data_IF_520238399629
#
_entry.id   IF_520238399629
#
_cell.length_a   1.000
_cell.length_b   1.000
_cell.length_c   1.000
_cell.angle_alpha   90.00
_cell.angle_beta   90.00
_cell.angle_gamma   90.00
#
_symmetry.space_group_name_H-M   'P 1'
#
loop_
_entity.id
_entity.type
_entity.pdbx_description
1 polymer ?
#
# COMPACT_ATOMS: atom_id res chain seq x y z
N UNK A 1 22.07 -18.41 4.46
CA UNK A 1 20.95 -17.23 4.76
C UNK A 1 19.33 -17.46 5.08
N UNK A 2 19.02 -17.53 6.08
CA UNK A 2 17.60 -18.01 6.50
C UNK A 2 16.61 -17.43 5.30
N UNK A 3 15.30 -18.30 5.47
CA UNK A 3 14.31 -17.89 4.47
C UNK A 3 13.41 -16.40 4.85
N UNK A 4 14.54 -15.74 5.77
CA UNK A 4 13.98 -14.37 5.95
C UNK A 4 14.23 -13.62 5.51
N UNK A 5 15.75 -13.70 5.55
CA UNK A 5 16.47 -12.65 4.80
C UNK A 5 16.26 -12.42 2.59
N UNK A 6 16.19 -14.14 2.66
CA UNK A 6 15.58 -14.09 0.90
C UNK A 6 14.01 -13.74 0.99
N UNK A 7 12.90 -13.66 1.62
CA UNK A 7 11.36 -12.97 1.86
C UNK A 7 12.32 -11.44 1.85
N UNK A 8 12.91 -11.14 2.59
CA UNK A 8 13.09 -10.02 2.59
C UNK A 8 13.71 -9.08 1.01
N UNK A 9 14.86 -9.84 0.45
CA UNK A 9 15.15 -9.48 -0.71
C UNK A 9 14.14 -9.71 -2.18
N UNK A 10 13.55 -10.61 -1.62
CA UNK A 10 12.43 -10.74 -2.71
C UNK A 10 11.50 -9.83 -2.76
N UNK A 11 11.04 -9.08 -1.91
CA UNK A 11 9.93 -8.02 -1.44
C UNK A 11 10.82 -6.80 -1.57
N UNK A 12 11.35 -6.55 -1.42
CA UNK A 12 12.22 -5.21 -1.85
C UNK A 12 12.34 -5.41 -3.71
N UNK A 13 13.28 -6.47 -4.14
CA UNK A 13 12.97 -6.24 -5.86
C UNK A 13 11.74 -6.53 -6.25
N UNK A 14 10.90 -6.56 -5.57
CA UNK A 14 9.52 -6.61 -5.86
C UNK A 14 8.45 -5.66 -6.01
N UNK A 15 8.40 -4.84 -5.25
CA UNK A 15 7.84 -4.08 -4.42
C UNK A 15 8.56 -2.47 -4.13
N UNK A 16 9.67 -2.08 -4.60
CA UNK A 16 10.32 -1.25 -4.67
C UNK A 16 10.72 -0.99 -6.17
N UNK A 17 10.71 0.61 -6.97
CA UNK A 17 11.44 0.81 -7.49
C UNK A 17 13.00 1.16 -7.43
N UNK A 18 13.60 0.83 -5.96
CA UNK A 18 14.46 1.16 -5.11
C UNK A 18 15.39 0.11 -6.01
N UNK A 19 16.80 -0.17 -6.51
CA UNK A 19 17.99 -0.72 -6.79
C UNK A 19 17.73 -2.15 -5.88
N UNK A 20 17.02 -3.13 -5.85
CA UNK A 20 17.55 -4.32 -4.55
C UNK A 20 18.93 -4.66 -4.60
N UNK A 21 19.82 -4.54 -3.80
CA UNK A 21 21.22 -4.83 -3.59
C UNK A 21 21.39 -6.61 -4.19
N UNK A 22 20.70 -7.48 -3.88
CA UNK A 22 20.62 -8.48 -3.91
C UNK A 22 19.41 -9.42 -4.53
N UNK A 23 18.94 -9.18 -6.07
CA UNK A 23 18.12 -9.93 -6.85
C UNK A 23 18.11 -11.37 -6.92
N UNK A 24 17.40 -11.99 -5.91
CA UNK A 24 17.12 -13.12 -5.75
C UNK A 24 15.93 -13.63 -5.70
N UNK A 25 15.51 -15.30 -6.49
CA UNK A 25 14.13 -15.69 -5.56
C UNK A 25 14.25 -16.83 -5.11
N UNK A 26 13.04 -17.37 -4.43
CA UNK A 26 13.02 -18.91 -4.07
C UNK A 26 11.60 -18.76 -3.40
N UNK A 27 11.73 -19.87 -3.89
CA UNK A 27 9.79 -20.06 -4.08
C UNK A 27 9.60 -20.87 -2.34
N UNK A 28 10.14 -21.24 -1.92
CA UNK A 28 10.18 -21.77 -0.50
C UNK A 28 9.67 -20.45 0.55
N UNK A 29 10.49 -19.36 0.34
CA UNK A 29 10.57 -17.89 1.13
C UNK A 29 9.12 -17.19 0.88
N UNK A 30 8.61 -17.64 -0.26
CA UNK A 30 6.95 -16.45 -0.68
C UNK A 30 6.31 -16.23 0.34
N UNK A 31 6.02 -16.82 1.06
CA UNK A 31 5.51 -16.36 2.54
C UNK A 31 5.85 -15.33 3.51
N UNK A 32 7.29 -16.04 3.48
CA UNK A 32 8.58 -14.82 4.36
C UNK A 32 8.55 -13.55 3.02
N UNK A 33 8.59 -13.54 2.35
CA UNK A 33 8.52 -12.29 1.01
C UNK A 33 7.16 -11.68 1.84
N UNK A 34 6.01 -12.11 1.68
CA UNK A 34 4.88 -11.86 1.91
C UNK A 34 4.90 -10.73 3.30
N UNK A 35 5.11 -11.68 4.29
CA UNK A 35 5.21 -11.12 5.69
C UNK A 35 6.72 -10.56 5.95
N UNK A 36 7.12 -9.87 5.20
CA UNK A 36 8.73 -8.84 5.42
C UNK A 36 7.80 -8.04 4.47
N UNK A 37 6.84 -7.52 3.89
CA UNK A 37 6.21 -6.19 3.58
C UNK A 37 6.28 -5.10 4.32
N UNK A 38 5.64 -5.45 5.70
CA UNK A 38 6.29 -4.05 6.54
C UNK A 38 7.72 -3.33 6.41
N UNK A 39 8.72 -4.21 6.42
CA UNK A 39 10.04 -3.57 6.05
C UNK A 39 10.33 -2.43 4.57
N UNK A 40 9.33 -3.28 3.73
CA UNK A 40 9.42 -2.59 2.54
C UNK A 40 8.73 -1.52 2.74
N UNK A 41 7.29 -1.53 3.54
CA UNK A 41 6.93 0.17 4.05
C UNK A 41 7.88 0.36 4.60
N UNK A 42 8.41 0.20 6.01
CA UNK A 42 10.11 1.45 6.24
C UNK A 42 10.48 1.45 5.35
N UNK A 43 10.83 1.26 4.30
CA UNK A 43 11.76 2.26 3.28
C UNK A 43 10.94 2.92 2.76
N UNK A 44 9.46 2.90 2.19
CA UNK A 44 8.87 3.40 1.28
C UNK A 44 8.72 4.82 2.22
N UNK A 45 8.50 4.23 3.60
CA UNK A 45 8.25 5.59 4.94
C UNK A 45 8.76 7.10 4.70
N UNK A 46 10.42 5.65 4.81
CA UNK A 46 11.37 6.72 4.69
C UNK A 46 12.18 7.74 4.17
N UNK A 47 11.52 7.33 2.85
CA UNK A 47 11.57 8.02 1.36
C UNK A 47 10.82 8.93 1.24
N UNK A 48 9.40 8.49 1.44
CA UNK A 48 8.39 9.47 1.74
C UNK A 48 8.60 10.70 2.85
N UNK A 49 8.81 10.66 4.26
CA UNK A 49 9.48 11.37 5.22
C UNK A 49 10.77 12.40 4.54
N UNK A 50 11.40 11.75 3.79
CA UNK A 50 12.76 12.59 3.21
C UNK A 50 12.20 13.61 1.98
N UNK A 51 11.27 13.22 1.40
CA UNK A 51 10.56 14.06 0.22
C UNK A 51 10.02 15.37 1.06
N UNK A 52 9.02 14.76 1.81
CA UNK A 52 7.95 15.93 2.98
C UNK A 52 9.26 16.52 3.64
N UNK A 53 10.71 16.36 4.31
CA UNK A 53 11.65 17.40 4.75
C UNK A 53 12.06 17.99 3.74
N UNK A 54 12.25 17.69 2.19
CA UNK A 54 12.84 18.50 1.46
C UNK A 54 12.05 19.65 1.10
N UNK A 55 10.55 19.12 0.71
CA UNK A 55 9.27 19.96 0.40
C UNK A 55 9.56 20.89 1.29
N UNK A 56 10.12 21.62 2.63
CA UNK A 56 10.16 23.29 3.01
C UNK A 56 11.05 23.97 2.20
N UNK A 57 11.99 23.54 1.21
CA UNK A 57 12.94 24.04 0.07
C UNK A 57 12.25 24.46 -1.06
N UNK A 58 11.18 23.93 -1.06
CA UNK A 58 10.15 24.27 -2.29
C UNK A 58 9.37 25.18 -2.10
N UNK A 59 8.84 25.48 -3.20
CA UNK A 59 7.44 26.30 -3.39
C UNK A 59 6.14 25.48 -2.86
N UNK A 60 5.43 26.02 -2.05
CA UNK A 60 4.30 25.14 -1.42
C UNK A 60 3.36 24.00 -2.47
N UNK A 61 3.32 24.79 -4.11
CA UNK A 61 2.75 23.69 -4.83
C UNK A 61 3.43 22.81 -5.48
N UNK A 62 5.01 22.56 -5.30
CA UNK A 62 5.80 21.80 -6.26
C UNK A 62 6.17 21.29 -4.77
N UNK A 63 6.19 21.26 -3.39
CA UNK A 63 6.51 20.49 -2.43
C UNK A 63 5.44 19.72 -2.09
N UNK A 64 4.43 20.31 -2.14
CA UNK A 64 3.06 19.27 -2.21
C UNK A 64 2.98 17.94 -3.45
N UNK A 65 3.19 18.85 -4.33
CA UNK A 65 3.51 17.48 -5.39
C UNK A 65 4.23 16.63 -5.17
N UNK A 66 5.53 16.98 -5.06
CA UNK A 66 6.47 16.21 -4.22
C UNK A 66 5.93 14.58 -3.25
N UNK A 67 5.44 15.72 -2.32
CA UNK A 67 4.97 14.44 -1.38
C UNK A 67 3.94 14.33 -1.67
N UNK A 68 3.02 14.55 -2.70
CA UNK A 68 1.64 13.43 -3.13
C UNK A 68 2.41 12.37 -4.11
N UNK A 69 3.48 12.85 -4.80
CA UNK A 69 3.61 11.43 -5.72
C UNK A 69 4.72 10.44 -4.80
N UNK A 70 5.52 10.93 -4.14
CA UNK A 70 6.80 9.85 -3.35
C UNK A 70 5.95 8.19 -3.41
N UNK A 71 5.16 8.01 -2.10
CA UNK A 71 4.57 7.04 -2.19
C UNK A 71 4.84 5.77 -3.85
N UNK A 72 3.80 6.03 -4.41
CA UNK A 72 3.83 6.08 -5.91
C UNK A 72 5.54 5.91 -6.87
N UNK A 73 5.79 7.07 -7.07
CA UNK A 73 7.19 6.53 -6.84
C UNK A 73 8.22 5.84 -6.64
N UNK A 74 8.22 5.34 -5.72
CA UNK A 74 9.03 4.54 -4.35
C UNK A 74 8.97 3.19 -5.20
N UNK A 75 7.71 3.01 -5.19
CA UNK A 75 6.91 1.64 -5.55
C UNK A 75 6.76 1.17 -7.37
N UNK A 76 7.61 2.40 -7.94
CA UNK A 76 7.55 2.48 -9.08
C UNK A 76 6.17 2.43 -9.92
N UNK A 77 5.11 3.02 -9.26
CA UNK A 77 3.72 2.96 -9.42
C UNK A 77 2.75 1.97 -9.66
N UNK A 78 3.58 0.32 -8.99
CA UNK A 78 2.90 -0.76 -9.27
C UNK A 78 1.50 -1.10 -8.19
N UNK A 79 1.30 -0.09 -7.33
CA UNK A 79 0.20 -0.13 -6.46
C UNK A 79 -1.02 0.63 -6.90
N UNK A 80 -0.20 2.07 -7.67
CA UNK A 80 -1.30 2.86 -8.33
C UNK A 80 -1.75 1.80 -9.43
N UNK A 81 -0.81 1.24 -10.24
CA UNK A 81 -1.96 0.36 -11.35
C UNK A 81 -2.81 -0.82 -11.01
N UNK A 82 -2.13 -1.59 -9.97
CA UNK A 82 -3.73 -2.07 -9.56
C UNK A 82 -4.84 -1.58 -8.73
N UNK A 83 -4.59 0.20 -8.50
CA UNK A 83 -6.04 1.05 -8.17
C UNK A 83 -6.07 1.13 -9.42
N UNK A 84 -5.95 1.35 -10.50
CA UNK A 84 -6.48 1.48 -11.93
C UNK A 84 -7.56 0.63 -12.01
N UNK A 85 -6.71 -0.73 -11.83
CA UNK A 85 -7.51 -2.04 -12.78
C UNK A 85 -8.46 -1.96 -11.89
N UNK A 86 -8.88 -1.83 -10.42
CA UNK A 86 -9.69 -2.03 -9.87
C UNK A 86 -10.91 -1.07 -10.10
N UNK A 87 -10.22 0.16 -9.92
CA UNK A 87 -11.33 1.20 -10.71
C UNK A 87 -12.27 0.77 -12.15
N UNK A 88 -11.50 0.61 -12.74
CA UNK A 88 -11.84 -0.03 -14.30
C UNK A 88 -12.87 -1.16 -14.00
N UNK A 89 -12.53 -2.21 -13.42
CA UNK A 89 -13.18 -3.73 -13.24
C UNK A 89 -14.51 -3.02 -13.00
N UNK A 90 -14.34 -2.58 -10.93
CA UNK A 90 -15.64 -2.18 -10.54
C UNK A 90 -16.67 -1.22 -11.12
N UNK A 91 -15.99 -0.23 -11.49
CA UNK A 91 -16.91 0.96 -12.41
C UNK A 91 -17.56 0.69 -13.52
N UNK A 92 -17.01 -0.55 -14.30
CA UNK A 92 -17.65 -1.22 -15.42
C UNK A 92 -18.99 -1.55 -14.87
N UNK A 93 -19.37 -1.81 -13.92
CA UNK A 93 -20.79 -2.19 -13.53
C UNK A 93 -21.48 -3.47 -14.18
N UNK A 94 -20.43 -4.09 -14.65
CA UNK A 94 -20.37 -5.63 -15.20
C UNK A 94 -21.18 -6.95 -13.89
N UNK A 95 -21.22 -7.91 -14.52
CA UNK A 95 -20.94 -9.62 -14.04
C UNK A 95 -19.57 -9.65 -13.51
N UNK A 96 -19.49 -10.27 -12.39
CA UNK A 96 -18.22 -10.96 -11.67
C UNK A 96 -17.27 -11.16 -12.67
N UNK A 97 -17.82 -12.00 -13.70
CA UNK A 97 -16.82 -12.31 -14.61
C UNK A 97 -15.98 -11.65 -15.49
N UNK A 98 -17.02 -10.98 -15.64
CA UNK A 98 -16.65 -9.67 -17.00
C UNK A 98 -15.22 -8.36 -15.84
N UNK A 99 -15.62 -8.18 -14.96
CA UNK A 99 -15.07 -7.60 -13.78
C UNK A 99 -13.34 -8.21 -13.73
N UNK A 100 -13.64 -9.42 -13.52
CA UNK A 100 -12.47 -10.69 -13.22
C UNK A 100 -11.05 -10.65 -14.45
N UNK A 101 -12.17 -10.63 -15.88
CA UNK A 101 -11.62 -10.30 -17.54
C UNK A 101 -10.78 -8.61 -17.26
N UNK A 102 -11.66 -7.83 -17.20
CA UNK A 102 -11.18 -6.44 -17.27
C UNK A 102 -9.96 -6.12 -16.02
N UNK A 103 -9.79 -6.82 -15.14
CA UNK A 103 -9.08 -6.49 -14.07
C UNK A 103 -7.22 -7.17 -14.43
N UNK A 104 -7.53 -8.26 -15.75
CA UNK A 104 -6.32 -8.68 -16.23
C UNK A 104 -5.97 -8.11 -17.42
N UNK A 105 -6.67 -6.96 -17.84
CA UNK A 105 -6.63 -6.42 -19.11
C UNK A 105 -5.58 -5.21 -18.66
N UNK A 106 -4.56 -5.64 -19.56
CA UNK A 106 -3.40 -4.22 -20.10
C UNK A 106 -3.80 -2.88 -20.71
N UNK A 107 -5.23 -2.65 -21.06
CA UNK A 107 -5.58 -1.55 -21.29
C UNK A 107 -6.14 -0.99 -20.41
N UNK A 108 -5.53 0.44 -20.10
CA UNK A 108 -6.27 1.42 -19.75
C UNK A 108 -7.58 1.99 -19.95
N UNK A 109 -8.58 1.95 -19.03
CA UNK A 109 -9.90 2.52 -19.56
C UNK A 109 -9.97 3.65 -19.23
N UNK A 110 -11.59 4.66 -19.21
CA UNK A 110 -12.07 5.94 -18.65
C UNK A 110 -11.69 5.88 -17.51
N UNK A 111 -12.51 5.31 -16.60
CA UNK A 111 -12.83 4.97 -15.22
C UNK A 111 -11.43 5.24 -13.95
N UNK A 112 -10.52 4.03 -14.70
CA UNK A 112 -8.81 4.23 -14.50
C UNK A 112 -8.59 5.44 -14.52
N UNK A 113 -8.55 6.06 -15.57
CA UNK A 113 -8.47 7.92 -15.93
C UNK A 113 -8.79 8.53 -14.65
N UNK A 114 -10.09 8.33 -14.38
CA UNK A 114 -10.98 9.68 -13.78
C UNK A 114 -10.52 9.29 -12.31
N UNK A 115 -10.27 8.07 -11.97
CA UNK A 115 -10.33 8.09 -10.68
C UNK A 115 -8.98 8.34 -10.13
N UNK A 116 -7.78 8.33 -11.14
CA UNK A 116 -5.99 8.26 -11.22
C UNK A 116 -6.47 9.86 -10.86
N UNK A 117 -7.28 10.80 -11.32
CA UNK A 117 -6.64 12.01 -11.58
C UNK A 117 -7.45 12.73 -10.26
N UNK A 118 -8.82 12.12 -9.59
CA UNK A 118 -9.57 12.84 -8.52
C UNK A 118 -8.26 12.11 -7.53
N UNK A 119 -7.83 10.88 -7.34
CA UNK A 119 -7.15 10.46 -6.36
C UNK A 119 -6.03 11.27 -5.99
N UNK A 120 -5.26 11.64 -7.52
CA UNK A 120 -3.83 12.35 -7.49
C UNK A 120 -4.35 14.24 -6.14
N UNK A 121 -5.72 14.87 -7.28
CA UNK A 121 -6.00 15.63 -7.07
C UNK A 121 -5.97 15.70 -5.05
N UNK A 122 -6.55 14.76 -4.76
CA UNK A 122 -6.84 14.81 -3.23
C UNK A 122 -5.50 14.48 -2.51
N UNK A 123 -4.77 13.77 -2.93
CA UNK A 123 -3.35 13.45 -2.32
C UNK A 123 -2.64 14.53 -2.39
N UNK A 124 -2.75 15.43 -3.56
CA UNK A 124 -2.25 16.52 -3.16
C UNK A 124 -2.79 17.26 -2.53
N UNK A 125 -3.70 18.01 -2.67
CA UNK A 125 -4.87 19.35 -1.95
C UNK A 125 -4.49 18.33 -0.04
N UNK A 126 -4.19 17.57 -0.08
CA UNK A 126 -3.63 17.03 1.48
C UNK A 126 -2.78 17.49 1.51
N UNK A 127 -1.71 17.09 1.42
CA UNK A 127 -0.41 17.88 1.01
C UNK A 127 -0.18 19.52 1.07
N UNK A 128 -0.64 20.21 0.11
CA UNK A 128 -0.80 21.75 -0.40
C UNK A 128 -1.61 22.06 0.98
N UNK A 129 -2.52 21.47 1.82
CA UNK A 129 -3.23 22.11 3.18
C UNK A 129 -2.32 21.91 4.46
N UNK A 130 -1.29 20.91 4.29
CA UNK A 130 -0.68 20.73 5.43
C UNK A 130 0.28 21.48 5.83
N UNK A 131 0.33 21.69 6.73
CA UNK A 131 1.36 22.41 7.96
C UNK A 131 2.61 21.67 8.06
N UNK A 132 2.86 21.65 9.54
CA UNK A 132 4.10 20.89 10.07
C UNK A 132 3.45 19.29 9.76
N UNK A 133 4.03 18.44 9.18
CA UNK A 133 3.67 16.80 9.15
C UNK A 133 5.19 16.50 10.03
N UNK A 134 4.39 15.37 11.23
CA UNK A 134 5.20 14.72 12.30
C UNK A 134 5.66 13.45 11.18
N UNK A 135 7.19 13.34 10.76
CA UNK A 135 7.65 12.54 10.14
C UNK A 135 7.78 11.03 10.56
N UNK A 136 7.90 11.20 11.66
CA UNK A 136 8.22 9.44 12.36
C UNK A 136 6.50 8.86 11.93
N UNK A 137 5.37 9.42 12.60
CA UNK A 137 4.20 9.34 12.28
C UNK A 137 3.81 8.52 10.40
N UNK A 138 4.27 9.58 10.14
CA UNK A 138 3.95 9.20 8.21
C UNK A 138 5.09 8.01 7.73
N UNK A 139 6.16 8.10 8.83
CA UNK A 139 7.08 6.97 8.58
C UNK A 139 6.29 4.99 8.36
N UNK A 140 5.63 5.51 9.50
CA UNK A 140 4.53 4.61 9.87
C UNK A 140 3.62 4.26 9.33
N UNK A 141 2.67 5.05 8.27
CA UNK A 141 1.59 4.98 7.44
C UNK A 141 1.55 3.52 6.57
N UNK A 142 2.95 3.74 5.90
CA UNK A 142 3.13 2.60 4.74
C UNK A 142 3.48 0.97 5.60
N UNK A 143 3.89 1.53 6.73
CA UNK A 143 4.30 0.14 7.18
C UNK A 143 3.09 -0.41 7.98
N UNK A 144 2.22 0.03 8.12
CA UNK A 144 1.19 -0.11 8.65
C UNK A 144 0.05 -0.82 7.41
N UNK A 145 0.05 -0.13 6.31
CA UNK A 145 -0.31 -0.56 5.05
C UNK A 145 -0.37 -1.77 5.13
N UNK A 146 1.08 -1.76 4.33
CA UNK A 146 2.21 -3.34 4.13
C UNK A 146 1.69 -4.33 4.87
N UNK A 147 1.42 -3.71 6.67
CA UNK A 147 1.24 -5.10 7.30
C UNK A 147 -0.12 -6.00 7.35
N UNK A 148 -1.14 -4.69 6.69
CA UNK A 148 -2.59 -5.13 6.66
C UNK A 148 -2.48 -5.84 5.19
N UNK A 149 -1.73 -5.28 4.35
CA UNK A 149 -1.83 -6.46 2.97
C UNK A 149 -0.90 -7.36 3.17
N UNK A 150 0.05 -8.08 3.98
CA UNK A 150 0.49 -9.35 4.38
C UNK A 150 -0.71 -10.29 5.03
N UNK A 151 -1.22 -9.40 6.17
CA UNK A 151 -2.65 -9.77 6.65
C UNK A 151 -3.85 -10.43 5.78
N UNK A 152 -3.72 -9.64 4.75
CA UNK A 152 -4.79 -9.50 3.79
C UNK A 152 -4.76 -10.87 2.69
N UNK A 153 -3.42 -11.37 2.33
CA UNK A 153 -2.78 -11.92 1.05
C UNK A 153 -2.55 -13.50 2.04
N UNK A 154 -2.43 -12.93 2.84
CA UNK A 154 -1.92 -14.38 3.88
C UNK A 154 -3.08 -15.25 4.60
N UNK A 155 -4.35 -14.64 4.66
CA UNK A 155 -5.47 -14.92 5.23
C UNK A 155 -6.66 -14.87 4.07
N UNK A 156 -7.47 -14.10 3.38
CA UNK A 156 -8.23 -14.29 2.72
C UNK A 156 -7.95 -15.22 1.20
N UNK A 157 -9.42 -14.81 1.29
CA UNK A 157 -9.83 -16.46 -0.39
C UNK A 157 -8.76 -15.26 -1.50
N UNK A 158 -7.75 -16.18 -1.88
CA UNK A 158 -7.48 -15.09 -3.56
C UNK A 158 -8.68 -15.77 -4.52
N UNK A 159 -8.53 -14.69 -5.80
CA UNK A 159 -9.01 -15.33 -6.71
C UNK A 159 -8.53 -16.22 -7.53
N UNK A 160 -9.32 -16.66 -7.97
CA UNK A 160 -8.71 -18.50 -8.65
C UNK A 160 -7.40 -17.99 -9.74
N UNK A 161 -7.31 -16.93 -10.48
CA UNK A 161 -6.29 -16.85 -10.88
C UNK A 161 -5.50 -15.63 -10.58
N UNK A 162 -5.02 -15.53 -9.19
CA UNK A 162 -3.70 -14.71 -8.62
C UNK A 162 -2.94 -15.34 -8.48
N UNK A 163 -1.98 -14.69 -8.54
CA UNK A 163 -0.29 -15.21 -8.23
C UNK A 163 -0.36 -15.89 -6.90
N UNK A 164 -1.02 -15.96 -6.06
CA UNK A 164 -1.31 -15.99 -4.64
C UNK A 164 -2.37 -17.51 -4.42
N UNK A 165 -2.82 -17.82 -5.61
CA UNK A 165 -3.69 -18.80 -5.41
C UNK A 165 -3.33 -20.24 -5.12
N UNK A 166 -1.76 -20.51 -4.91
CA UNK A 166 -0.92 -21.35 -4.45
C UNK A 166 -0.52 -21.66 -3.02
N UNK A 167 -0.72 -20.43 -2.40
CA UNK A 167 0.05 -20.26 -1.25
C UNK A 167 -0.98 -20.53 -0.14
N UNK A 168 -0.21 -21.26 0.91
CA UNK A 168 -0.68 -21.94 1.83
C UNK A 168 -0.76 -20.33 2.95
N UNK A 169 -1.98 -20.61 3.53
CA UNK A 169 -2.65 -19.81 4.97
C UNK A 169 -2.39 -19.64 6.08
N UNK A 170 -2.10 -19.07 6.54
CA UNK A 170 -2.15 -18.50 8.27
C UNK A 170 -0.32 -18.70 8.70
N UNK A 171 -0.33 -19.03 9.82
CA UNK A 171 0.64 -19.50 10.58
C UNK A 171 1.92 -18.65 10.95
N UNK A 172 3.00 -18.37 11.29
CA UNK A 172 3.69 -17.86 11.83
C UNK A 172 4.50 -16.11 10.70
N UNK A 173 3.94 -16.50 9.83
CA UNK A 173 4.08 -15.21 8.97
C UNK A 173 2.57 -13.83 9.40
N UNK A 174 1.29 -14.75 9.44
CA UNK A 174 0.32 -13.88 9.45
C UNK A 174 0.33 -13.50 11.74
N UNK A 175 1.01 -14.16 12.09
CA UNK A 175 0.90 -13.31 13.58
C UNK A 175 2.07 -12.63 13.79
N UNK A 176 3.68 -12.60 12.72
CA UNK A 176 4.42 -11.23 12.80
C UNK A 176 3.67 -10.44 12.23
N UNK A 177 3.04 -10.01 10.86
CA UNK A 177 2.45 -9.16 10.44
C UNK A 177 1.43 -8.31 11.61
N UNK A 178 0.63 -9.08 12.31
CA UNK A 178 -0.13 -8.67 13.27
C UNK A 178 0.43 -8.13 14.34
N UNK A 179 1.45 -8.69 14.59
CA UNK A 179 2.04 -8.20 15.82
C UNK A 179 2.86 -6.76 15.59
N UNK A 180 3.13 -6.45 13.95
CA UNK A 180 3.83 -5.20 13.56
C UNK A 180 2.91 -4.35 13.89
N UNK A 181 1.77 -4.76 12.89
CA UNK A 181 0.55 -3.85 13.03
C UNK A 181 0.43 -3.19 14.14
N UNK A 182 -0.42 -4.05 15.28
CA UNK A 182 -0.80 -3.77 16.81
C UNK A 182 0.52 -2.49 17.34
N UNK A 183 1.23 -3.06 17.15
CA UNK A 183 2.79 -2.62 17.61
C UNK A 183 3.32 -1.43 17.31
N UNK A 184 3.13 -1.00 16.02
CA UNK A 184 3.26 0.47 15.66
C UNK A 184 1.95 1.23 15.50
N UNK A 185 0.76 0.95 15.34
CA UNK A 185 -0.21 1.41 15.64
C UNK A 185 -0.25 2.12 17.73
N UNK A 186 0.03 1.44 18.13
CA UNK A 186 0.26 1.53 19.53
C UNK A 186 1.38 2.43 19.94
N UNK A 187 2.56 1.95 19.26
CA UNK A 187 3.59 3.10 19.46
C UNK A 187 3.50 4.98 18.82
N UNK A 188 2.97 4.93 17.73
CA UNK A 188 2.13 5.96 17.39
C UNK A 188 1.80 6.61 18.39
N UNK A 189 0.42 6.44 18.47
CA UNK A 189 -0.70 7.12 19.53
C UNK A 189 0.14 7.10 20.67
N UNK A 190 0.97 6.16 21.35
CA UNK A 190 1.61 6.23 22.85
C UNK A 190 2.58 7.64 22.74
N UNK A 191 3.58 7.23 21.75
CA UNK A 191 4.59 8.39 21.70
C UNK A 191 4.58 9.79 21.06
N UNK A 192 3.30 9.89 20.00
CA UNK A 192 3.25 10.83 19.31
C UNK A 192 1.90 11.14 19.47
N UNK A 193 0.72 10.82 19.87
CA UNK A 193 -0.62 11.06 20.31
C UNK A 193 -1.26 10.70 18.39
N UNK A 194 -0.57 10.35 17.82
CA UNK A 194 -0.99 10.08 16.18
C UNK A 194 -1.38 8.74 16.11
N UNK A 195 -3.10 9.10 15.21
CA UNK A 195 -3.65 7.67 14.76
C UNK A 195 -3.21 7.74 13.41
N UNK A 196 -2.49 8.27 12.81
CA UNK A 196 -2.44 8.22 10.70
C UNK A 196 -2.32 6.79 10.89
N UNK A 197 -1.33 5.79 11.36
CA UNK A 197 -1.11 4.59 10.75
C UNK A 197 -2.63 3.47 10.99
N UNK A 198 -3.21 3.59 12.45
CA UNK A 198 -4.81 3.34 12.20
C UNK A 198 -5.57 4.15 11.74
N UNK A 199 -5.33 4.95 11.16
CA UNK A 199 -6.64 5.57 10.25
C UNK A 199 -6.31 4.87 8.30
N UNK A 200 -4.76 4.35 8.36
CA UNK A 200 -4.05 4.08 7.46
C UNK A 200 -4.43 2.51 7.25
N UNK A 201 -4.68 2.10 8.34
CA UNK A 201 -4.88 0.49 8.61
C UNK A 201 -6.48 0.50 7.97
N UNK A 202 -7.32 1.19 8.50
CA UNK A 202 -8.73 1.33 8.62
C UNK A 202 -9.34 1.64 7.29
N UNK A 203 -8.48 2.27 6.61
CA UNK A 203 -8.81 2.72 5.15
C UNK A 203 -8.58 1.62 4.19
N UNK A 204 -6.94 0.69 3.95
CA UNK A 204 -6.77 -0.62 3.50
C UNK A 204 -7.72 -1.63 3.86
N UNK A 205 -8.28 -1.84 5.09
CA UNK A 205 -9.70 -2.74 5.56
C UNK A 205 -10.69 -2.81 4.51
N UNK A 206 -10.70 -1.28 4.74
CA UNK A 206 -12.66 -0.94 3.74
C UNK A 206 -12.15 -0.90 2.46
N UNK A 207 -10.94 -0.60 1.87
CA UNK A 207 -10.57 -0.84 0.49
C UNK A 207 -10.71 -2.04 0.21
N UNK A 208 -10.40 -2.72 1.17
CA UNK A 208 -10.33 -4.43 0.56
C UNK A 208 -11.49 -5.05 0.93
N UNK A 209 -12.30 -5.06 1.65
CA UNK A 209 -13.72 -5.22 2.03
C UNK A 209 -14.37 -4.98 0.96
N UNK A 210 -14.67 -3.53 0.28
CA UNK A 210 -15.43 -3.41 -0.80
C UNK A 210 -14.74 -4.02 -1.97
N UNK A 211 -13.71 -4.13 -2.63
CA UNK A 211 -12.89 -4.54 -4.09
C UNK A 211 -13.55 -6.24 -3.09
N UNK A 212 -13.22 -6.73 -2.56
CA UNK A 212 -13.29 -8.59 -2.03
C UNK A 212 -14.93 -8.77 -2.53
N UNK A 213 -15.82 -8.16 -2.03
CA UNK A 213 -16.96 -8.27 -2.05
C UNK A 213 -17.58 -7.53 -4.09
N UNK A 214 -16.47 -6.87 -4.62
CA UNK A 214 -17.27 -6.96 -5.62
C UNK A 214 -16.33 -7.12 -7.19
N UNK A 215 -14.98 -8.13 -6.69
CA UNK A 215 -14.27 -8.70 -7.34
C UNK A 215 -14.24 -10.10 -7.00
N UNK A 216 -15.03 -10.59 -5.52
CA UNK A 216 -15.14 -12.31 -5.20
C UNK A 216 -13.55 -12.85 -5.23
N UNK A 217 -12.57 -12.04 -4.44
CA UNK A 217 -10.98 -12.22 -3.43
C UNK A 217 -10.45 -11.41 -3.50
N UNK A 218 -9.20 -11.72 -3.00
CA UNK A 218 -7.36 -11.17 -3.06
C UNK A 218 -7.24 -11.43 -3.93
N UNK A 219 -6.55 -10.28 -4.55
CA UNK A 219 -5.07 -10.48 -5.88
C UNK A 219 -4.35 -8.93 -5.73
N UNK A 220 -3.60 -9.45 -5.96
CA UNK A 220 -2.51 -8.32 -6.22
C UNK A 220 -2.55 -6.52 -6.72
N UNK A 221 -3.62 -6.75 -7.62
CA UNK A 221 -4.25 -5.48 -7.95
C UNK A 221 -5.32 -5.09 -6.45
N UNK A 222 -6.06 -5.85 -5.75
CA UNK A 222 -7.09 -5.13 -4.92
C UNK A 222 -6.21 -5.36 -3.71
N UNK A 223 -5.28 -5.72 -3.26
CA UNK A 223 -4.16 -5.24 -2.34
C UNK A 223 -3.42 -3.74 -2.70
N UNK A 224 -3.10 -3.97 -4.36
CA UNK A 224 -2.62 -2.58 -4.44
C UNK A 224 -3.86 -1.43 -4.67
N UNK A 225 -4.58 -0.95 -4.50
CA UNK A 225 -6.22 -0.27 -4.74
C UNK A 225 -6.09 -0.15 -3.29
N UNK A 226 -5.73 -1.04 -2.24
CA UNK A 226 -6.33 -1.03 -0.80
C UNK A 226 -4.71 -0.03 0.01
N UNK A 227 -3.92 -0.64 -0.46
CA UNK A 227 -2.97 0.35 0.25
C UNK A 227 -1.97 1.80 -0.28
N UNK A 228 -3.15 1.70 -1.70
CA UNK A 228 -3.14 3.62 -2.02
C UNK A 228 -3.74 4.40 -1.23
N UNK A 229 -5.45 3.93 -1.05
CA UNK A 229 -6.05 4.37 -0.67
C UNK A 229 -5.98 4.58 1.21
N UNK A 230 -5.23 3.47 1.94
CA UNK A 230 -4.63 3.37 3.04
C UNK A 230 -3.89 4.32 3.26
N UNK A 231 -2.92 4.74 2.45
CA UNK A 231 -1.70 5.62 2.84
C UNK A 231 -2.40 7.40 2.34
N UNK A 232 -3.29 7.35 1.36
CA UNK A 232 -4.22 8.47 1.35
C UNK A 232 -4.77 8.88 3.12
N UNK A 233 -5.34 7.57 3.47
CA UNK A 233 -6.24 8.19 4.65
C UNK A 233 -5.50 8.59 6.30
N UNK A 234 -4.28 7.47 5.56
CA UNK A 234 -2.95 8.09 6.83
C UNK A 234 -2.29 9.60 7.14
N UNK A 235 -2.22 9.41 5.33
CA UNK A 235 -1.61 11.04 5.38
C UNK A 235 -2.87 11.80 5.50
N UNK A 236 -4.18 12.06 5.35
CA UNK A 236 -4.94 12.70 5.36
C UNK A 236 -5.53 13.29 7.13
N UNK A 237 -5.34 11.56 8.08
CA UNK A 237 -5.05 12.04 9.14
C UNK A 237 -4.03 12.76 9.67
N UNK A 238 -2.85 12.87 9.37
CA UNK A 238 -1.71 13.48 9.77
C UNK A 238 -2.36 15.27 9.52
N UNK A 239 -3.05 15.54 8.48
CA UNK A 239 -3.07 16.86 8.20
C UNK A 239 -4.29 17.52 8.93
N UNK A 240 -5.43 16.62 9.30
CA UNK A 240 -6.40 16.97 9.47
C UNK A 240 -6.91 17.04 10.88
N UNK A 241 -6.08 15.91 11.45
CA UNK A 241 -6.04 15.28 13.01
C UNK A 241 -4.95 16.06 13.40
N UNK A 242 -5.13 17.45 14.22
CA UNK A 242 -3.99 17.86 15.10
C UNK A 242 -4.84 18.52 16.13
#
# INVERSE_FOLDING_TARGET
MSDWIYGFFMAWGMFLAIPCPKKIWRESARRKMVACLPLVGLIAGLVWAGCVWLSAFLPLPLGALLCAAAPWLVTGFLHLDGFMDVCDAVLSRRDLETRQRILKDSHCGAFAVICLVLLFLCQWAVFLSAGAIPLLPLVLVPVSCRACAALAVLTLRPIAVSQYSAMERGGAPVVFAALVLTGICALSAILWGSFAPLAAAAGYVLAVWYADRQLGGMSGDVSGFALTLGELCGAAALVLWR
#
